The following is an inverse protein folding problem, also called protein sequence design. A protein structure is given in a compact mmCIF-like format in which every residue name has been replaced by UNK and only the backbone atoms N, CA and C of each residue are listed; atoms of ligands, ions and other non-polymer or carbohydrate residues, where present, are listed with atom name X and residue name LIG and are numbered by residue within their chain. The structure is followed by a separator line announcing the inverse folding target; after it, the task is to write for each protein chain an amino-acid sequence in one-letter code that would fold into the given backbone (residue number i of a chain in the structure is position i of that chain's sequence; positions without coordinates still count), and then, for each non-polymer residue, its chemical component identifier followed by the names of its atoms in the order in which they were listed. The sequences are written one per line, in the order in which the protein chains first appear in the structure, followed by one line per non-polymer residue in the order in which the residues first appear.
data_IF_396123751357
#
_entry.id   IF_396123751357
#
_cell.length_a   1.000
_cell.length_b   1.000
_cell.length_c   1.000
_cell.angle_alpha   90.00
_cell.angle_beta   90.00
_cell.angle_gamma   90.00
#
_symmetry.space_group_name_H-M   'P 1'
#
loop_
_entity.id
_entity.type
_entity.pdbx_description
1 polymer ?
#
# COMPACT_ATOMS: atom_id res chain seq x y z
N UNK A 1 8.72 28.24 7.24
CA UNK A 1 8.23 29.50 6.07
C UNK A 1 7.62 28.68 4.55
N UNK A 2 8.53 28.41 4.04
CA UNK A 2 8.67 27.79 2.46
C UNK A 2 7.41 26.78 2.70
N UNK A 3 6.88 26.06 3.42
CA UNK A 3 5.88 25.10 3.07
C UNK A 3 4.50 26.13 2.93
N UNK A 4 4.52 27.35 4.26
CA UNK A 4 3.29 28.16 4.01
C UNK A 4 3.53 28.85 2.74
N UNK A 5 4.50 29.27 2.17
CA UNK A 5 3.82 29.21 0.97
C UNK A 5 3.61 28.96 -0.10
N UNK A 6 4.25 27.41 -0.20
CA UNK A 6 3.58 26.55 -1.26
C UNK A 6 1.67 26.04 -0.24
N UNK A 7 1.82 26.27 0.83
CA UNK A 7 0.10 25.89 1.00
C UNK A 7 -0.58 26.82 0.58
N UNK A 8 0.03 28.26 0.79
CA UNK A 8 -1.31 29.45 0.35
C UNK A 8 -1.63 29.42 -0.85
N UNK A 9 -0.55 28.79 -1.82
CA UNK A 9 -1.11 28.62 -3.27
C UNK A 9 -2.41 27.47 -3.74
N UNK A 10 -2.88 26.80 -2.78
CA UNK A 10 -3.22 25.39 -3.05
C UNK A 10 -4.79 26.15 -1.68
N UNK A 11 -4.81 27.29 -1.80
CA UNK A 11 -5.83 27.23 -0.45
C UNK A 11 -6.80 27.88 -1.38
N UNK A 12 -8.19 27.66 -1.04
CA UNK A 12 -9.38 27.96 -1.76
C UNK A 12 -9.32 29.53 -1.54
N UNK A 13 -9.79 30.24 -2.75
CA UNK A 13 -9.74 32.30 -2.58
C UNK A 13 -10.97 32.14 -1.54
N UNK A 14 -10.53 32.90 -0.30
CA UNK A 14 -11.84 33.54 0.20
C UNK A 14 -12.00 31.72 1.37
N UNK A 15 -11.74 31.13 0.75
CA UNK A 15 -12.44 29.88 1.63
C UNK A 15 -12.05 29.51 3.42
N UNK A 16 -13.37 28.72 3.93
CA UNK A 16 -13.03 28.66 5.17
C UNK A 16 -11.73 27.32 5.58
N UNK A 17 -10.88 27.70 6.25
CA UNK A 17 -10.31 26.22 6.73
C UNK A 17 -10.54 26.06 7.90
N UNK A 18 -11.03 24.59 8.23
CA UNK A 18 -10.24 23.94 9.50
C UNK A 18 -9.35 23.25 9.77
N UNK A 19 -8.07 23.88 10.67
CA UNK A 19 -6.97 23.33 11.08
C UNK A 19 -7.16 21.88 12.78
N UNK A 20 -6.85 21.52 11.83
CA UNK A 20 -6.44 19.94 13.09
C UNK A 20 -5.03 19.85 13.12
N UNK A 21 -4.86 19.69 14.78
CA UNK A 21 -3.25 19.64 15.21
C UNK A 21 -3.05 19.09 16.30
N UNK A 22 -1.85 18.20 16.17
CA UNK A 22 -1.49 17.44 17.52
C UNK A 22 -1.31 18.41 18.63
N UNK A 23 -1.26 17.80 20.02
CA UNK A 23 -1.19 18.88 20.99
C UNK A 23 0.07 19.18 21.42
N UNK A 24 1.27 18.60 20.90
CA UNK A 24 2.43 18.67 20.55
C UNK A 24 2.70 20.01 20.15
N UNK A 25 4.19 20.74 20.97
CA UNK A 25 4.82 22.58 20.78
C UNK A 25 5.04 22.48 19.12
N UNK A 26 5.39 21.22 18.55
CA UNK A 26 5.95 21.35 17.29
C UNK A 26 5.31 21.35 16.33
N UNK A 27 3.88 20.69 16.38
CA UNK A 27 2.95 20.80 15.55
C UNK A 27 2.21 22.47 15.57
N UNK A 28 2.39 22.75 16.46
CA UNK A 28 2.10 24.54 17.04
C UNK A 28 2.81 24.94 16.08
N UNK A 29 4.19 24.92 16.53
CA UNK A 29 5.42 25.67 16.08
C UNK A 29 5.26 25.39 14.33
N UNK A 30 5.06 24.54 14.11
CA UNK A 30 4.94 24.14 12.34
C UNK A 30 3.91 25.26 12.00
N UNK A 31 2.53 24.98 12.39
CA UNK A 31 1.25 26.17 12.30
C UNK A 31 1.71 27.74 12.19
N UNK A 32 2.43 27.68 13.12
CA UNK A 32 3.16 29.13 13.53
C UNK A 32 3.85 29.84 12.37
N UNK A 33 4.74 28.66 11.88
CA UNK A 33 5.86 29.16 10.83
C UNK A 33 4.79 28.52 9.23
N UNK A 34 4.26 28.57 8.92
CA UNK A 34 3.12 28.26 8.24
C UNK A 34 1.95 29.56 8.07
N UNK A 35 1.78 30.21 9.31
CA UNK A 35 1.06 31.69 8.79
C UNK A 35 2.06 32.58 8.87
N UNK A 36 3.00 32.35 9.59
CA UNK A 36 4.75 33.63 8.79
C UNK A 36 5.02 32.97 7.65
N UNK A 37 4.37 32.12 6.84
CA UNK A 37 4.91 31.83 5.63
C UNK A 37 3.60 32.37 4.52
N UNK A 38 2.60 32.97 4.29
CA UNK A 38 1.75 33.33 3.91
C UNK A 38 0.54 32.48 3.84
N UNK A 39 0.36 30.99 5.02
CA UNK A 39 -0.68 30.42 5.29
C UNK A 39 -1.76 31.91 5.86
N UNK A 40 -2.75 31.98 5.38
CA UNK A 40 -3.90 33.14 5.79
C UNK A 40 -5.04 32.93 6.93
N UNK A 41 -4.19 33.53 8.02
CA UNK A 41 -4.81 32.95 9.34
C UNK A 41 -6.30 33.57 9.34
N UNK A 42 -6.59 34.71 8.32
CA UNK A 42 -7.55 35.13 8.51
C UNK A 42 -9.06 34.04 7.79
N UNK A 43 -8.60 32.90 7.05
CA UNK A 43 -9.47 31.88 6.19
C UNK A 43 -9.69 30.69 7.52
N UNK A 44 -8.37 30.81 8.88
CA UNK A 44 -8.78 29.82 9.71
C UNK A 44 -9.92 30.25 10.73
N UNK A 45 -11.28 29.21 10.50
CA UNK A 45 -12.15 29.41 11.47
C UNK A 45 -11.95 28.99 12.39
N UNK A 46 -11.26 27.84 12.93
CA UNK A 46 -11.33 26.85 14.00
C UNK A 46 -9.62 26.53 13.86
N UNK A 47 -8.84 26.35 15.18
CA UNK A 47 -7.74 25.69 15.17
C UNK A 47 -8.45 24.48 16.11
N UNK A 48 -8.45 23.00 15.95
CA UNK A 48 -9.06 22.30 16.57
C UNK A 48 -7.58 20.92 17.21
N UNK A 49 -7.44 21.11 18.27
CA UNK A 49 -6.28 20.49 18.66
C UNK A 49 -6.99 18.96 19.54
N UNK A 50 -6.66 17.77 18.68
CA UNK A 50 -6.18 16.26 18.95
C UNK A 50 -5.64 15.55 19.52
N UNK A 51 -5.61 15.38 20.52
CA UNK A 51 -4.16 13.93 20.86
C UNK A 51 -4.51 12.92 20.24
N UNK A 52 -5.44 12.16 19.27
CA UNK A 52 -5.46 11.12 18.31
C UNK A 52 -4.82 11.38 17.27
N UNK A 53 -4.36 12.44 17.18
CA UNK A 53 -3.48 12.69 15.93
C UNK A 53 -2.15 12.87 16.62
N UNK A 54 -1.88 12.52 17.63
CA UNK A 54 0.14 12.80 18.32
C UNK A 54 0.71 11.47 17.89
N UNK A 55 1.88 12.56 17.94
CA UNK A 55 3.35 10.75 17.16
C UNK A 55 2.55 9.68 18.48
N UNK A 56 3.75 8.52 17.49
CA UNK A 56 3.63 6.89 18.42
C UNK A 56 4.51 7.45 19.63
N UNK A 57 3.97 6.74 21.02
CA UNK A 57 4.75 6.98 21.76
C UNK A 57 5.89 5.50 22.24
N UNK A 58 7.14 5.78 22.30
CA UNK A 58 8.25 4.86 21.98
C UNK A 58 8.50 4.23 23.90
N UNK A 59 7.73 4.78 24.52
CA UNK A 59 7.42 4.45 26.33
C UNK A 59 8.86 5.28 26.64
N UNK A 60 9.47 5.13 27.82
CA UNK A 60 10.17 5.81 28.80
C UNK A 60 11.88 5.25 28.69
N UNK A 61 12.64 6.08 28.59
CA UNK A 61 13.95 5.55 28.31
C UNK A 61 14.65 4.54 28.68
N UNK A 62 15.06 3.55 27.76
CA UNK A 62 15.20 2.11 28.10
C UNK A 62 17.36 2.19 28.52
N UNK A 63 17.36 0.62 29.20
CA UNK A 63 18.58 0.69 29.05
C UNK A 63 19.66 0.32 27.95
N UNK A 64 20.83 0.58 27.47
CA UNK A 64 21.68 0.43 26.46
C UNK A 64 21.90 -1.01 26.11
N UNK A 65 21.16 -2.16 26.79
CA UNK A 65 21.41 -3.59 26.70
C UNK A 65 19.75 -3.92 26.31
N UNK A 66 19.10 -3.44 26.95
CA UNK A 66 17.77 -3.60 25.96
C UNK A 66 17.33 -3.66 24.91
N UNK A 67 17.82 -2.68 24.46
CA UNK A 67 17.71 -2.49 22.69
C UNK A 67 18.14 -3.82 21.69
N UNK A 68 18.65 -4.21 22.12
CA UNK A 68 19.09 -5.84 20.85
C UNK A 68 17.78 -6.48 21.40
N UNK A 69 17.80 -6.65 22.45
CA UNK A 69 16.65 -8.05 22.77
C UNK A 69 15.46 -7.44 21.98
N UNK A 70 15.09 -5.92 22.27
CA UNK A 70 13.68 -5.67 21.74
C UNK A 70 13.61 -5.65 20.37
N UNK A 71 15.00 -5.32 19.41
CA UNK A 71 15.14 -5.01 17.98
C UNK A 71 14.80 -6.67 17.30
N UNK A 72 15.19 -8.02 18.12
CA UNK A 72 15.06 -9.30 17.56
C UNK A 72 13.94 -9.62 17.85
N UNK A 73 12.96 -9.09 19.07
CA UNK A 73 11.53 -9.24 19.26
C UNK A 73 10.66 -8.50 18.20
N UNK A 74 11.20 -7.33 18.24
CA UNK A 74 10.47 -6.68 17.04
C UNK A 74 10.96 -7.28 15.33
N UNK A 75 11.40 -7.37 15.11
CA UNK A 75 12.16 -8.10 13.85
C UNK A 75 10.71 -9.76 13.76
N UNK A 76 10.62 -10.00 15.17
CA UNK A 76 10.02 -11.70 14.69
C UNK A 76 8.63 -11.00 14.92
N UNK A 77 8.16 -10.29 15.64
CA UNK A 77 6.85 -9.60 16.06
C UNK A 77 6.10 -8.91 14.20
N UNK A 78 7.11 -8.15 14.01
CA UNK A 78 6.91 -7.27 12.92
C UNK A 78 6.44 -5.77 13.59
N UNK A 79 6.97 -4.88 13.09
CA UNK A 79 6.90 -3.30 13.49
C UNK A 79 5.53 -2.71 13.45
N UNK A 80 4.68 -3.26 12.77
CA UNK A 80 3.58 -2.53 12.95
C UNK A 80 2.81 -3.19 14.13
N UNK A 81 3.38 -4.75 14.32
CA UNK A 81 2.42 -5.09 15.68
C UNK A 81 2.66 -5.24 16.73
N UNK A 82 3.96 -4.99 16.96
CA UNK A 82 5.20 -4.46 18.26
C UNK A 82 4.92 -3.90 19.10
N UNK A 83 4.83 -3.87 20.60
CA UNK A 83 4.43 -2.82 21.55
C UNK A 83 5.80 -2.66 22.71
N UNK A 84 6.65 -1.98 22.47
CA UNK A 84 7.34 -2.14 23.35
C UNK A 84 6.64 -2.02 25.04
N UNK A 85 7.54 -2.51 25.72
CA UNK A 85 7.31 -1.83 27.08
C UNK A 85 7.11 -0.40 27.31
N UNK A 86 5.62 -0.39 28.08
CA UNK A 86 5.20 1.24 28.60
C UNK A 86 5.36 1.81 27.19
N UNK A 87 5.30 1.21 25.75
CA UNK A 87 4.52 2.20 24.77
C UNK A 87 3.52 1.71 23.90
N UNK A 88 3.59 2.55 22.63
CA UNK A 88 2.61 2.27 22.04
C UNK A 88 2.83 1.64 20.49
N UNK A 89 2.33 0.09 20.07
CA UNK A 89 2.31 0.02 18.93
C UNK A 89 1.71 0.63 17.44
N UNK A 90 2.45 0.43 16.10
CA UNK A 90 1.62 1.20 14.72
C UNK A 90 0.10 0.90 15.17
N UNK A 91 -0.08 -0.56 15.37
CA UNK A 91 -1.52 -0.85 15.45
C UNK A 91 -2.37 -0.08 16.44
N UNK A 92 -1.83 0.36 17.37
CA UNK A 92 -2.74 1.19 18.22
C UNK A 92 -2.77 2.41 17.96
N UNK A 93 -1.56 2.99 17.18
CA UNK A 93 -1.63 4.36 16.40
C UNK A 93 -2.68 4.63 15.40
N UNK A 94 -2.94 3.16 14.61
CA UNK A 94 -3.92 2.63 14.01
C UNK A 94 -5.60 3.15 13.65
N UNK A 95 -5.50 2.23 15.24
CA UNK A 95 -7.12 2.32 15.70
C UNK A 95 -7.46 3.67 16.35
N UNK A 96 -6.30 4.40 17.15
CA UNK A 96 -7.03 6.05 17.45
C UNK A 96 -7.28 7.10 16.09
N UNK A 97 -6.13 6.61 15.19
CA UNK A 97 -6.13 8.08 13.90
C UNK A 97 -7.59 6.97 13.42
N UNK A 98 -8.06 5.99 13.21
CA UNK A 98 -9.15 5.53 12.64
C UNK A 98 -10.20 6.36 13.54
N UNK A 99 -10.21 6.19 14.48
CA UNK A 99 -11.50 7.02 15.48
C UNK A 99 -11.58 8.53 15.07
N UNK A 100 -10.46 8.85 15.29
CA UNK A 100 -10.16 10.45 14.67
C UNK A 100 -10.72 10.87 13.48
N UNK A 101 -10.65 9.49 12.32
CA UNK A 101 -10.69 10.05 11.09
C UNK A 101 -12.54 9.64 10.96
N UNK A 102 -13.17 9.30 11.59
CA UNK A 102 -14.71 8.67 11.78
C UNK A 102 -14.94 10.03 12.40
N UNK A 103 -14.55 10.63 13.76
CA UNK A 103 -15.57 11.90 14.19
C UNK A 103 -14.86 13.06 12.98
N UNK A 104 -13.87 13.00 12.15
CA UNK A 104 -13.70 14.20 11.27
C UNK A 104 -14.77 14.02 10.45
N UNK A 105 -15.75 12.91 9.42
CA UNK A 105 -16.69 12.92 9.06
C UNK A 105 -17.97 12.52 9.11
N UNK A 106 -18.17 12.86 10.48
CA UNK A 106 -19.40 12.09 10.98
C UNK A 106 -20.55 13.05 10.87
N UNK A 107 -21.37 12.70 9.90
CA UNK A 107 -22.79 12.61 9.67
C UNK A 107 -24.24 13.09 10.29
N UNK A 108 -23.68 13.36 11.40
CA UNK A 108 -24.77 13.73 12.57
C UNK A 108 -24.90 15.29 12.71
N UNK A 109 -24.11 16.05 12.12
CA UNK A 109 -24.11 17.60 12.47
C UNK A 109 -22.92 17.68 13.56
N UNK A 110 -22.40 16.57 14.31
CA UNK A 110 -21.34 16.09 14.96
C UNK A 110 -19.61 15.71 14.86
N UNK A 111 -19.95 16.14 13.08
CA UNK A 111 -18.77 15.39 13.12
C UNK A 111 -17.55 17.11 12.72
N UNK A 112 -16.23 17.24 13.20
CA UNK A 112 -15.80 18.45 13.13
C UNK A 112 -15.56 19.12 11.84
N UNK A 113 -16.59 18.79 10.18
CA UNK A 113 -16.07 19.03 9.51
C UNK A 113 -17.68 19.70 8.80
N UNK A 114 -18.30 19.79 9.92
CA UNK A 114 -20.13 20.24 9.68
C UNK A 114 -20.35 20.75 10.81
N UNK A 115 -19.66 20.90 11.97
CA UNK A 115 -20.14 21.13 13.38
C UNK A 115 -20.43 22.28 13.00
N UNK A 116 -21.62 22.69 13.86
CA UNK A 116 -22.14 24.19 14.07
C UNK A 116 -22.64 24.81 12.65
N UNK A 117 -22.91 23.75 11.56
CA UNK A 117 -23.43 24.30 10.10
C UNK A 117 -22.05 25.01 9.38
N UNK A 118 -21.01 24.58 9.76
CA UNK A 118 -20.06 25.65 9.29
C UNK A 118 -19.65 24.41 8.12
N UNK A 119 -19.55 24.93 6.48
CA UNK A 119 -19.17 24.27 5.49
C UNK A 119 -17.30 24.68 5.21
N UNK A 120 -16.57 23.67 5.55
CA UNK A 120 -15.04 23.96 5.04
C UNK A 120 -14.56 23.47 3.92
N UNK A 121 -14.28 24.81 3.21
CA UNK A 121 -13.52 24.42 1.99
C UNK A 121 -12.30 23.81 1.97
N UNK A 122 -11.66 23.79 2.80
CA UNK A 122 -10.05 22.62 3.15
C UNK A 122 -10.03 22.73 4.53
N UNK A 123 -9.74 21.39 5.01
CA UNK A 123 -9.34 20.70 6.21
C UNK A 123 -7.35 20.43 6.35
N UNK A 124 -6.95 21.43 7.10
CA UNK A 124 -5.43 21.15 7.07
C UNK A 124 -4.93 20.32 8.30
N UNK A 125 -4.39 19.49 8.18
CA UNK A 125 -3.71 18.42 9.11
C UNK A 125 -2.37 18.67 9.53
N UNK A 126 -2.27 19.07 10.87
CA UNK A 126 -0.58 19.34 11.20
C UNK A 126 -0.15 18.30 12.33
N UNK A 127 0.36 17.15 11.59
CA UNK A 127 0.56 16.16 12.97
C UNK A 127 1.83 15.22 12.34
N UNK A 128 2.37 14.19 12.50
CA UNK A 128 3.82 13.76 12.08
C UNK A 128 3.33 12.35 11.38
N UNK A 129 4.97 11.93 10.80
CA UNK A 129 4.97 11.23 9.93
C UNK A 129 4.96 9.47 10.00
N UNK A 130 4.40 9.25 10.80
CA UNK A 130 3.89 7.91 11.74
C UNK A 130 2.58 8.11 11.05
N UNK A 131 1.69 9.16 11.98
CA UNK A 131 0.51 9.37 11.98
C UNK A 131 -0.14 9.62 10.24
N UNK A 132 0.45 10.35 9.78
CA UNK A 132 0.06 10.72 8.26
C UNK A 132 0.28 8.81 7.70
N UNK A 133 1.34 8.64 7.56
CA UNK A 133 1.08 7.26 7.09
C UNK A 133 0.05 6.02 7.52
N UNK A 134 -0.09 6.14 8.59
CA UNK A 134 -1.08 5.07 9.08
C UNK A 134 -2.62 5.52 8.91
N UNK A 135 -3.11 7.04 8.63
CA UNK A 135 -3.98 7.54 8.27
C UNK A 135 -3.94 7.07 6.54
N UNK A 136 -3.46 7.60 5.97
CA UNK A 136 -3.32 7.27 4.27
C UNK A 136 -3.52 5.64 4.10
N UNK A 137 -2.79 4.30 5.54
CA UNK A 137 -3.20 3.10 5.19
C UNK A 137 -4.33 3.10 5.38
N UNK A 138 -5.10 3.62 6.53
CA UNK A 138 -6.36 3.76 6.86
C UNK A 138 -7.62 4.17 5.83
N UNK A 139 -7.01 5.66 4.72
CA UNK A 139 -8.45 5.76 3.89
C UNK A 139 -7.95 4.86 2.34
N UNK A 140 -6.85 4.38 1.88
CA UNK A 140 -6.29 3.68 0.75
C UNK A 140 -6.15 2.10 1.13
N UNK A 141 -6.72 1.90 2.14
CA UNK A 141 -6.88 0.43 2.65
C UNK A 141 -5.64 -0.38 2.15
N UNK A 142 -4.77 0.08 2.92
CA UNK A 142 -3.04 -0.26 2.46
C UNK A 142 -2.89 -1.94 3.23
N UNK A 143 -1.98 -2.37 3.05
CA UNK A 143 -1.94 -4.17 3.45
C UNK A 143 -0.87 -3.40 4.73
N UNK A 144 -0.31 -3.71 5.72
CA UNK A 144 0.58 -4.01 6.57
C UNK A 144 1.67 -3.68 6.00
N UNK A 145 2.01 -4.50 5.13
CA UNK A 145 3.03 -4.84 4.14
C UNK A 145 3.32 -3.55 3.25
N UNK A 146 2.39 -3.39 2.51
CA UNK A 146 2.44 -1.87 2.11
C UNK A 146 2.80 -0.76 2.91
N UNK A 147 2.31 -0.56 4.05
CA UNK A 147 2.53 0.26 5.01
C UNK A 147 3.94 0.55 5.74
N UNK A 148 4.28 -0.70 5.68
CA UNK A 148 6.37 -1.15 6.28
C UNK A 148 6.85 -0.54 5.27
N UNK A 149 6.49 -0.79 3.92
CA UNK A 149 7.32 -0.17 2.80
C UNK A 149 6.97 0.97 2.95
N UNK A 150 6.22 2.16 2.66
CA UNK A 150 5.94 3.97 2.65
C UNK A 150 7.30 4.29 3.48
N UNK A 151 7.46 5.34 2.82
CA UNK A 151 8.19 6.13 3.66
C UNK A 151 8.11 6.77 4.11
N UNK A 152 9.17 7.31 5.36
CA UNK A 152 8.54 8.82 6.15
C UNK A 152 8.78 9.90 5.48
N UNK A 153 7.93 10.85 5.55
CA UNK A 153 7.59 12.17 4.93
C UNK A 153 9.06 13.16 5.40
N UNK A 154 9.49 13.55 5.16
CA UNK A 154 10.67 14.77 5.21
C UNK A 154 9.96 15.68 5.97
N UNK A 155 10.63 16.19 7.49
CA UNK A 155 9.85 17.75 7.63
C UNK A 155 9.16 18.94 6.80
N UNK A 156 7.95 19.40 6.74
CA UNK A 156 7.01 19.91 6.40
C UNK A 156 6.78 19.67 4.61
N UNK A 157 7.20 18.11 4.53
CA UNK A 157 6.83 17.29 3.20
C UNK A 157 4.73 17.07 3.64
N UNK A 158 4.88 17.56 2.50
CA UNK A 158 2.45 16.99 2.55
C UNK A 158 2.01 16.71 2.05
N UNK A 159 0.99 15.85 1.94
CA UNK A 159 0.07 15.32 0.91
C UNK A 159 -0.73 15.89 1.06
N UNK A 160 -1.44 15.98 -0.17
CA UNK A 160 -3.09 16.90 -0.73
C UNK A 160 -3.56 15.97 -1.06
N UNK A 161 -5.06 15.71 -0.48
CA UNK A 161 -6.42 14.65 -0.65
C UNK A 161 -7.28 15.44 -1.01
N UNK A 162 -7.47 14.85 -2.68
CA UNK A 162 -8.93 15.37 -3.17
C UNK A 162 -10.26 15.05 -2.89
N UNK A 163 -11.15 15.54 -2.48
CA UNK A 163 -12.78 14.90 -2.82
C UNK A 163 -12.88 14.94 -3.78
N UNK A 164 -13.27 13.36 -4.11
CA UNK A 164 -13.80 12.71 -5.74
C UNK A 164 -15.36 12.97 -5.39
N UNK A 165 -16.16 14.09 -5.59
CA UNK A 165 -17.18 14.52 -5.46
C UNK A 165 -18.65 13.18 -5.89
N UNK A 166 -18.04 12.46 -7.38
CA UNK A 166 -18.75 11.30 -8.61
C UNK A 166 -18.63 10.14 -7.52
N UNK A 167 -16.88 9.65 -7.44
CA UNK A 167 -17.17 8.23 -6.52
C UNK A 167 -16.95 8.17 -5.04
N UNK A 168 -17.39 9.33 -4.45
CA UNK A 168 -17.46 9.36 -2.98
C UNK A 168 -16.17 9.30 -2.29
N UNK A 169 -14.87 9.48 -2.58
CA UNK A 169 -13.85 8.95 -1.93
C UNK A 169 -12.43 9.94 -2.13
N UNK A 170 -11.29 10.13 -1.10
CA UNK A 170 -10.10 10.77 -1.31
C UNK A 170 -9.48 10.14 -2.60
N UNK A 171 -8.68 11.31 -3.20
CA UNK A 171 -7.68 10.92 -4.24
C UNK A 171 -6.52 11.95 -3.68
N UNK A 172 -5.60 10.97 -3.73
CA UNK A 172 -4.33 11.69 -3.94
C UNK A 172 -3.77 12.63 -4.68
N UNK A 173 -4.06 14.21 -4.90
CA UNK A 173 -3.36 15.09 -5.57
C UNK A 173 -1.93 15.15 -6.19
N UNK A 174 -1.02 14.56 -6.53
CA UNK A 174 -0.11 14.65 -6.77
C UNK A 174 0.63 15.86 -7.19
N UNK A 175 0.24 16.61 -7.67
CA UNK A 175 0.24 18.05 -8.17
C UNK A 175 0.67 18.85 -7.00
N UNK A 176 -0.37 19.40 -6.33
CA UNK A 176 -0.66 20.30 -4.80
C UNK A 176 -0.05 18.90 -3.27
N UNK A 177 0.54 17.93 -3.84
CA UNK A 177 1.77 17.16 -2.81
C UNK A 177 2.55 18.01 -2.73
N UNK A 178 3.47 17.93 -1.57
CA UNK A 178 5.27 18.01 -1.69
C UNK A 178 6.27 17.20 -0.74
N UNK A 179 7.10 16.64 -2.02
CA UNK A 179 7.21 16.81 -3.10
C UNK A 179 5.97 16.18 -4.16
N UNK A 180 6.06 16.94 -5.24
CA UNK A 180 5.11 16.36 -5.97
C UNK A 180 5.13 15.42 -6.77
N UNK A 181 4.49 14.30 -5.56
CA UNK A 181 4.55 12.76 -6.26
C UNK A 181 3.70 11.47 -5.47
N UNK A 182 3.45 10.38 -5.49
CA UNK A 182 2.83 9.43 -4.94
C UNK A 182 4.18 9.46 -3.17
N UNK A 183 3.07 9.02 -2.24
CA UNK A 183 4.29 8.47 -1.03
C UNK A 183 5.32 7.39 -1.55
N UNK A 184 6.55 7.52 -1.54
CA UNK A 184 7.52 7.02 -2.06
C UNK A 184 6.99 5.47 -1.09
N UNK A 185 6.93 4.44 -1.43
CA UNK A 185 7.24 3.00 -1.44
C UNK A 185 7.74 1.84 -2.36
N UNK A 186 8.32 0.57 -1.59
CA UNK A 186 8.69 -0.35 -2.31
C UNK A 186 7.89 -1.30 -2.39
N UNK A 187 8.06 -2.52 -2.96
CA UNK A 187 7.70 -4.25 -2.43
C UNK A 187 8.60 -4.81 -2.85
N UNK A 188 9.05 -6.05 -2.16
CA UNK A 188 10.06 -6.98 -2.04
C UNK A 188 8.86 -7.92 -2.67
N UNK A 189 9.36 -8.45 -4.11
CA UNK A 189 8.53 -10.08 -4.75
C UNK A 189 10.20 -10.95 -4.93
N UNK A 190 9.90 -12.01 -5.28
CA UNK A 190 10.37 -12.99 -5.66
C UNK A 190 9.93 -13.29 -7.45
N UNK A 191 10.71 -13.19 -7.80
CA UNK A 191 10.34 -13.09 -9.40
C UNK A 191 11.50 -15.38 -9.50
N UNK A 192 9.91 -15.83 -10.67
CA UNK A 192 10.30 -17.52 -10.44
C UNK A 192 10.72 -17.36 -11.90
N UNK A 193 11.43 -18.08 -12.32
CA UNK A 193 12.01 -18.09 -13.60
C UNK A 193 11.80 -19.32 -14.33
N UNK A 194 11.53 -19.64 -15.53
CA UNK A 194 11.12 -20.66 -16.21
C UNK A 194 12.24 -21.53 -16.60
N UNK A 195 13.30 -20.90 -17.17
CA UNK A 195 14.45 -21.46 -17.61
C UNK A 195 15.23 -21.85 -16.28
N UNK A 196 14.73 -21.28 -14.91
CA UNK A 196 15.52 -22.04 -13.56
C UNK A 196 14.96 -23.14 -13.05
N UNK A 197 15.61 -24.32 -13.36
CA UNK A 197 15.07 -25.55 -12.48
C UNK A 197 15.28 -26.14 -11.00
N UNK A 198 14.39 -26.10 -10.26
CA UNK A 198 14.63 -26.68 -9.14
C UNK A 198 15.80 -28.19 -9.32
N UNK A 199 16.61 -28.48 -8.11
CA UNK A 199 17.62 -29.50 -8.25
C UNK A 199 16.44 -31.06 -8.09
N UNK A 200 16.84 -31.72 -9.06
CA UNK A 200 16.16 -32.88 -9.04
C UNK A 200 15.69 -33.79 -8.05
N UNK A 201 16.40 -33.91 -6.78
CA UNK A 201 16.52 -34.16 -5.60
C UNK A 201 14.94 -34.18 -5.07
N UNK A 202 15.09 -32.42 -5.15
CA UNK A 202 13.71 -31.58 -4.55
C UNK A 202 12.52 -32.47 -5.41
N UNK A 203 12.63 -32.19 -6.48
CA UNK A 203 11.49 -32.92 -7.64
C UNK A 203 11.18 -34.85 -7.08
N UNK A 204 12.09 -35.38 -6.99
CA UNK A 204 12.21 -36.65 -6.55
C UNK A 204 11.68 -37.03 -5.38
N UNK A 205 11.81 -35.74 -4.46
CA UNK A 205 11.21 -36.08 -3.30
C UNK A 205 10.10 -35.56 -2.76
N UNK A 206 9.46 -34.75 -3.81
CA UNK A 206 8.33 -33.73 -3.86
C UNK A 206 7.26 -35.09 -3.94
N UNK A 207 7.61 -35.78 -5.48
CA UNK A 207 6.89 -36.65 -5.88
C UNK A 207 7.10 -37.89 -4.82
N UNK A 208 7.67 -38.65 -3.77
CA UNK A 208 7.25 -39.03 -2.89
C UNK A 208 6.69 -39.07 -2.25
N UNK A 209 6.81 -37.71 -1.96
CA UNK A 209 5.69 -37.00 -0.55
C UNK A 209 4.52 -36.96 -1.32
N UNK A 210 4.06 -36.95 -2.20
CA UNK A 210 2.42 -36.88 -3.22
C UNK A 210 2.30 -38.46 -3.40
N UNK A 211 3.48 -39.19 -3.52
CA UNK A 211 2.94 -40.96 -3.64
C UNK A 211 2.31 -41.39 -2.65
N UNK A 212 3.32 -41.29 -1.17
CA UNK A 212 2.61 -41.29 0.58
C UNK A 212 1.49 -40.46 0.03
N UNK A 213 0.88 -39.04 0.32
CA UNK A 213 -0.15 -39.21 0.02
C UNK A 213 -1.25 -39.67 -0.36
N UNK A 214 -1.08 -40.08 -1.19
CA UNK A 214 -1.84 -41.27 -2.15
C UNK A 214 -2.51 -42.20 -1.13
N UNK A 215 -1.40 -43.25 -0.65
CA UNK A 215 -1.38 -44.06 -0.22
C UNK A 215 -2.25 -44.14 0.81
N UNK A 216 -2.03 -42.92 1.99
CA UNK A 216 -2.71 -42.76 3.02
C UNK A 216 -4.26 -42.22 3.20
N UNK A 217 -4.49 -41.91 1.43
CA UNK A 217 -5.76 -41.44 1.83
C UNK A 217 -6.93 -42.49 1.82
N UNK A 218 -6.21 -43.80 1.30
CA UNK A 218 -6.98 -45.47 1.66
C UNK A 218 -6.96 -45.87 3.02
N UNK A 219 -5.72 -45.14 4.27
CA UNK A 219 -5.94 -45.47 5.55
C UNK A 219 -6.48 -44.39 6.13
N UNK A 220 -6.81 -44.87 7.36
CA UNK A 220 -7.72 -44.05 8.45
C UNK A 220 -7.20 -42.98 9.25
N UNK A 221 -5.69 -42.73 8.75
CA UNK A 221 -4.79 -42.15 9.40
C UNK A 221 -4.74 -40.45 9.35
N UNK A 222 -5.70 -39.80 10.35
CA UNK A 222 -5.74 -38.39 10.11
C UNK A 222 -4.18 -37.52 10.59
N UNK A 223 -3.70 -37.70 11.26
CA UNK A 223 -2.21 -37.13 11.64
C UNK A 223 -1.40 -37.23 10.79
N UNK A 224 -1.01 -38.48 10.42
CA UNK A 224 -0.16 -38.47 9.12
C UNK A 224 -0.15 -37.58 7.87
N UNK A 225 -1.52 -38.00 7.89
CA UNK A 225 -2.13 -37.36 6.24
C UNK A 225 -1.52 -35.47 6.65
N UNK A 226 -1.98 -35.18 7.43
CA UNK A 226 -1.50 -33.71 8.00
C UNK A 226 0.04 -33.44 8.01
N UNK A 227 0.75 -34.49 8.45
CA UNK A 227 2.45 -34.15 8.32
C UNK A 227 3.12 -33.75 6.84
N UNK A 228 2.17 -34.90 5.91
CA UNK A 228 2.32 -34.96 4.76
C UNK A 228 2.21 -33.43 3.90
N UNK A 229 0.86 -33.26 4.33
CA UNK A 229 0.20 -31.99 3.85
C UNK A 229 0.96 -31.28 3.74
N UNK A 230 1.57 -30.71 4.85
CA UNK A 230 2.56 -29.99 5.27
C UNK A 230 4.35 -29.93 4.89
N UNK A 231 4.32 -31.21 4.56
CA UNK A 231 5.61 -31.46 4.27
C UNK A 231 5.95 -31.19 2.58
N UNK A 232 4.71 -31.59 1.83
CA UNK A 232 3.94 -31.35 0.80
C UNK A 232 4.14 -29.58 0.29
N UNK A 233 3.21 -28.81 1.02
CA UNK A 233 3.52 -27.77 1.14
C UNK A 233 4.91 -26.53 1.50
N UNK A 234 5.82 -27.30 2.63
CA UNK A 234 6.96 -26.88 2.30
C UNK A 234 8.22 -27.28 1.32
N UNK A 235 7.98 -28.64 0.90
CA UNK A 235 8.95 -28.56 -0.52
C UNK A 235 8.63 -27.92 -1.66
N UNK A 236 7.13 -27.81 -1.77
CA UNK A 236 6.86 -27.23 -2.96
C UNK A 236 6.82 -25.69 -2.90
N UNK A 237 7.22 -24.95 -1.61
CA UNK A 237 7.89 -23.69 -1.36
C UNK A 237 9.32 -23.67 -1.72
N UNK A 238 10.39 -24.44 -0.84
CA UNK A 238 11.56 -24.59 -1.39
C UNK A 238 11.73 -24.82 -2.86
N UNK A 239 11.11 -25.49 -3.45
CA UNK A 239 11.14 -25.52 -5.33
C UNK A 239 10.71 -24.15 -5.70
N UNK A 240 9.75 -23.50 -5.60
CA UNK A 240 9.35 -22.44 -5.88
C UNK A 240 10.57 -21.61 -5.47
N UNK A 241 10.89 -21.33 -4.35
CA UNK A 241 12.29 -20.41 -3.89
C UNK A 241 13.51 -20.65 -4.96
N UNK A 242 13.91 -22.35 -4.84
CA UNK A 242 15.48 -22.25 -5.61
C UNK A 242 15.42 -21.89 -7.12
N UNK A 243 13.85 -21.44 -7.88
CA UNK A 243 13.32 -21.72 -9.35
C UNK A 243 13.23 -19.51 -9.38
N UNK A 244 13.63 -19.06 -7.71
CA UNK A 244 13.24 -17.72 -7.88
C UNK A 244 14.71 -16.62 -7.76
N UNK A 245 14.45 -15.61 -8.05
CA UNK A 245 15.50 -14.32 -7.92
C UNK A 245 14.87 -13.30 -7.42
N UNK A 246 15.81 -12.53 -6.34
CA UNK A 246 15.31 -11.19 -5.51
C UNK A 246 14.94 -10.45 -6.51
N UNK A 247 13.55 -9.59 -6.47
CA UNK A 247 13.51 -8.33 -7.29
C UNK A 247 12.90 -7.35 -5.99
N UNK A 248 13.10 -5.90 -5.98
CA UNK A 248 12.61 -5.27 -5.54
C UNK A 248 11.75 -3.93 -6.65
N UNK A 249 10.16 -3.85 -6.36
CA UNK A 249 9.47 -2.92 -6.96
C UNK A 249 9.44 -2.01 -6.82
N UNK A 250 10.10 -1.05 -6.99
CA UNK A 250 10.36 0.77 -6.61
C UNK A 250 9.18 1.21 -7.00
N UNK A 251 8.85 2.53 -6.41
CA UNK A 251 7.64 2.89 -6.52
C UNK A 251 5.90 2.56 -6.56
N UNK A 252 6.06 1.80 -5.62
CA UNK A 252 5.26 0.57 -5.88
C UNK A 252 3.63 1.64 -5.43
N UNK A 253 3.70 2.71 -4.76
CA UNK A 253 2.24 2.97 -4.60
C UNK A 253 1.64 4.04 -5.56
N UNK A 254 2.73 3.85 -7.09
CA UNK A 254 2.28 5.00 -8.04
C UNK A 254 1.48 3.96 -8.74
N UNK A 255 1.83 2.55 -9.08
CA UNK A 255 1.14 1.49 -9.71
C UNK A 255 -0.48 1.77 -9.27
N UNK A 256 -1.19 1.56 -9.88
CA UNK A 256 -2.52 1.67 -9.73
C UNK A 256 -3.26 0.54 -9.04
N UNK A 257 -4.06 0.47 -8.13
CA UNK A 257 -5.18 -0.37 -7.73
C UNK A 257 -5.92 -1.25 -8.73
N UNK A 258 -5.52 -2.88 -8.81
CA UNK A 258 -5.11 -3.50 -7.68
C UNK A 258 -4.03 -3.69 -8.23
N UNK A 259 -2.74 -3.58 -7.12
CA UNK A 259 -1.35 -3.22 -8.16
C UNK A 259 -0.64 -4.65 -8.68
N UNK A 260 -1.01 -5.89 -7.92
CA UNK A 260 -0.25 -7.24 -8.00
C UNK A 260 -0.74 -7.30 -9.35
N UNK A 261 -1.92 -7.14 -10.22
CA UNK A 261 -2.53 -7.41 -11.36
C UNK A 261 -1.89 -6.51 -12.26
N UNK A 262 -0.96 -5.43 -12.21
CA UNK A 262 -0.72 -4.22 -13.02
C UNK A 262 0.93 -4.57 -13.51
N UNK A 263 0.98 -6.01 -14.11
CA UNK A 263 2.20 -6.73 -14.33
C UNK A 263 3.45 -5.52 -15.38
N UNK A 264 2.82 -4.80 -16.11
CA UNK A 264 3.76 -4.08 -16.85
C UNK A 264 4.02 -2.32 -16.11
N UNK A 265 3.19 -2.11 -15.24
CA UNK A 265 3.78 -1.37 -14.08
C UNK A 265 4.74 -1.90 -13.12
N UNK A 266 4.51 -3.30 -12.46
CA UNK A 266 5.39 -3.90 -11.71
C UNK A 266 6.61 -3.98 -12.58
N UNK A 267 6.38 -5.06 -13.57
CA UNK A 267 7.87 -4.92 -14.58
C UNK A 267 8.77 -3.37 -15.43
N UNK A 268 8.09 -2.80 -14.84
CA UNK A 268 9.63 -1.60 -15.26
C UNK A 268 9.24 -0.91 -14.26
N UNK A 269 9.48 -1.58 -12.87
CA UNK A 269 10.10 -1.29 -11.49
C UNK A 269 10.93 -2.24 -11.15
N UNK A 270 11.29 -2.79 -11.61
CA UNK A 270 11.90 -4.10 -10.84
C UNK A 270 13.54 -3.72 -10.85
N UNK A 271 13.96 -3.89 -9.75
CA UNK A 271 15.28 -3.48 -9.33
C UNK A 271 15.64 -5.04 -8.50
N UNK A 272 17.28 -5.39 -9.39
CA UNK A 272 17.17 -6.91 -8.80
C UNK A 272 17.85 -6.87 -7.25
N UNK A 273 17.17 -7.58 -6.18
CA UNK A 273 17.92 -7.69 -5.24
C UNK A 273 16.70 -7.11 -4.09
N UNK A 274 17.00 -7.70 -3.09
CA UNK A 274 16.14 -7.09 -1.54
C UNK A 274 17.07 -6.28 -0.85
N UNK A 275 16.66 -5.53 -0.09
CA UNK A 275 16.95 -4.73 0.88
C UNK A 275 18.15 -3.67 0.36
N UNK A 276 17.34 -2.73 0.08
CA UNK A 276 17.77 -1.81 -0.56
C UNK A 276 17.74 -0.62 0.58
N UNK A 277 18.15 -0.85 1.52
CA UNK A 277 17.75 0.03 3.11
C UNK A 277 18.75 1.04 2.45
N UNK A 278 18.20 2.28 2.45
CA UNK A 278 19.43 3.39 2.83
C UNK A 278 19.91 4.48 1.38
N UNK A 279 19.65 3.16 0.25
CA UNK A 279 19.45 4.59 -1.24
C UNK A 279 18.57 5.33 -1.69
N UNK A 280 18.83 6.37 -2.26
CA UNK A 280 17.55 7.11 -2.49
C UNK A 280 16.61 6.61 -3.53
N UNK A 281 15.19 7.34 -3.69
CA UNK A 281 14.94 7.49 -5.03
C UNK A 281 15.59 7.48 -6.09
N UNK A 282 16.05 7.84 -6.36
CA UNK A 282 16.80 8.45 -7.59
C UNK A 282 18.27 7.36 -8.30
N UNK A 283 18.26 7.07 -7.22
CA UNK A 283 19.62 6.00 -6.95
C UNK A 283 19.06 4.93 -7.10
N UNK A 284 17.42 4.38 -6.76
CA UNK A 284 16.52 3.01 -7.08
C UNK A 284 16.49 3.20 -8.58
N UNK A 285 15.83 4.10 -9.31
CA UNK A 285 15.38 4.04 -10.38
C UNK A 285 16.84 3.76 -11.54
N UNK A 286 17.67 3.98 -11.38
CA UNK A 286 18.85 4.12 -12.05
C UNK A 286 19.46 2.34 -11.75
N UNK A 287 19.07 2.41 -11.19
CA UNK A 287 19.25 0.09 -11.09
C UNK A 287 17.74 -0.40 -12.11
N UNK A 288 17.05 0.16 -12.16
CA UNK A 288 15.46 -0.43 -12.98
C UNK A 288 16.20 -1.03 -13.83
N UNK A 289 15.88 -2.48 -13.82
CA UNK A 289 16.50 -3.63 -14.52
C UNK A 289 15.53 -4.84 -14.90
N UNK A 290 14.44 -4.89 -15.50
CA UNK A 290 13.77 -5.73 -15.49
C UNK A 290 13.77 -7.18 -16.14
N UNK A 291 13.81 -8.19 -16.06
CA UNK A 291 14.37 -9.49 -16.70
C UNK A 291 12.89 -9.53 -17.94
N UNK A 292 13.50 -10.78 -19.01
CA UNK A 292 12.89 -11.07 -20.20
C UNK A 292 11.96 -11.46 -19.44
N UNK A 293 10.70 -11.01 -19.73
CA UNK A 293 8.92 -11.04 -19.52
C UNK A 293 8.47 -12.24 -19.61
N UNK A 294 9.34 -12.83 -21.04
CA UNK A 294 8.59 -14.10 -21.62
C UNK A 294 9.32 -15.23 -21.11
N UNK A 295 9.97 -15.39 -19.92
CA UNK A 295 10.46 -16.12 -19.27
C UNK A 295 10.22 -16.06 -17.48
N UNK A 296 9.25 -15.15 -17.13
CA UNK A 296 8.57 -15.05 -15.81
C UNK A 296 7.24 -16.10 -16.27
N UNK A 297 7.44 -17.31 -15.19
CA UNK A 297 6.46 -17.97 -14.94
C UNK A 297 5.23 -17.39 -13.90
N UNK A 298 6.21 -16.78 -12.59
CA UNK A 298 5.37 -16.46 -11.23
C UNK A 298 6.16 -15.21 -10.77
N UNK A 299 5.38 -14.53 -9.94
CA UNK A 299 5.38 -13.23 -9.33
C UNK A 299 5.29 -13.74 -7.96
N UNK A 300 5.72 -13.89 -6.93
CA UNK A 300 5.97 -14.73 -5.67
C UNK A 300 6.09 -13.51 -4.70
N UNK A 301 4.81 -12.46 -4.18
CA UNK A 301 4.85 -11.27 -3.24
C UNK A 301 4.72 -11.72 -1.61
N UNK A 302 5.13 -13.03 -1.33
CA UNK A 302 5.15 -13.42 0.00
C UNK A 302 6.17 -13.96 0.58
N UNK A 303 7.08 -14.88 -0.63
CA UNK A 303 8.32 -15.49 -0.18
C UNK A 303 8.13 -16.58 1.18
N UNK A 304 8.71 -16.76 2.18
CA UNK A 304 8.70 -18.29 3.49
C UNK A 304 7.36 -17.55 4.12
N UNK A 305 7.09 -16.06 3.74
CA UNK A 305 5.50 -16.03 4.69
C UNK A 305 4.92 -16.91 4.26
N UNK A 306 3.84 -17.36 3.42
CA UNK A 306 2.90 -17.98 3.02
C UNK A 306 2.87 -19.29 2.43
N UNK A 307 2.00 -20.14 2.70
CA UNK A 307 2.13 -21.47 2.36
C UNK A 307 2.07 -21.55 0.45
N UNK A 308 2.20 -22.48 0.14
CA UNK A 308 2.88 -22.69 -1.11
C UNK A 308 1.19 -22.41 -1.74
N UNK A 309 0.08 -23.53 -0.66
CA UNK A 309 -1.02 -23.82 -1.33
C UNK A 309 -1.57 -22.03 -1.20
N UNK A 310 -1.65 -21.32 -0.25
CA UNK A 310 -2.11 -20.26 0.11
C UNK A 310 -1.64 -19.04 -0.93
N UNK A 311 -0.22 -19.31 -1.80
CA UNK A 311 0.37 -18.61 -2.83
C UNK A 311 -0.80 -19.12 -4.06
N UNK A 312 -1.09 -20.34 -4.46
CA UNK A 312 -1.94 -20.49 -5.16
C UNK A 312 -3.63 -20.28 -5.44
N UNK A 313 -4.13 -19.92 -4.53
CA UNK A 313 -5.51 -19.24 -4.39
C UNK A 313 -5.39 -17.90 -4.64
N UNK A 314 -4.08 -16.95 -4.86
CA UNK A 314 -4.07 -15.55 -4.92
C UNK A 314 -3.53 -15.71 -6.40
N UNK A 315 -3.46 -16.51 -7.13
CA UNK A 315 -3.13 -16.78 -9.03
C UNK A 315 -4.39 -16.67 -9.16
N UNK A 316 -4.84 -16.09 -9.97
CA UNK A 316 -6.31 -15.97 -10.90
C UNK A 316 -5.51 -17.20 -12.36
N UNK A 317 -6.44 -17.97 -12.05
CA UNK A 317 -6.02 -18.72 -13.12
C UNK A 317 -6.04 -17.94 -14.64
N UNK A 318 -6.82 -17.25 -14.62
CA UNK A 318 -6.95 -16.63 -16.33
C UNK A 318 -5.54 -15.46 -15.76
N UNK A 319 -5.01 -15.46 -14.97
CA UNK A 319 -3.71 -14.48 -15.27
C UNK A 319 -2.50 -14.60 -15.07
N UNK A 320 -2.29 -16.04 -15.91
CA UNK A 320 -0.83 -16.80 -15.93
C UNK A 320 -0.15 -15.04 -17.00
N UNK A 321 0.67 -14.52 -17.43
CA UNK A 321 1.38 -13.34 -17.88
C UNK A 321 0.95 -13.68 -18.96
N UNK A 322 0.99 -14.85 -19.49
CA UNK A 322 0.27 -15.47 -20.98
C UNK A 322 -0.89 -15.23 -21.72
N UNK A 323 -1.83 -15.03 -20.60
CA UNK A 323 -3.57 -15.45 -20.64
C UNK A 323 -4.31 -13.63 -21.18
N UNK A 324 -3.40 -12.60 -20.35
CA UNK A 324 -3.36 -11.07 -20.51
C UNK A 324 -3.71 -10.66 -22.18
N UNK A 325 -3.07 -11.23 -22.46
CA UNK A 325 -2.59 -10.90 -24.19
C UNK A 325 -3.09 -11.64 -25.27
N UNK A 326 -4.21 -13.09 -25.19
CA UNK A 326 -4.80 -13.37 -25.77
C UNK A 326 -6.24 -12.10 -26.27
N UNK A 327 -6.77 -12.16 -25.26
CA UNK A 327 -7.55 -11.27 -25.26
C UNK A 327 -7.85 -9.61 -25.96
N UNK A 328 -6.44 -8.54 -25.70
CA UNK A 328 -5.95 -7.77 -26.55
C UNK A 328 -6.00 -7.91 -27.89
N UNK A 329 -5.10 -8.86 -28.49
CA UNK A 329 -5.38 -9.14 -30.09
C UNK A 329 -6.36 -9.47 -30.48
N UNK A 330 -7.45 -10.03 -30.17
CA UNK A 330 -8.96 -10.69 -30.78
C UNK A 330 -9.68 -9.62 -30.88
N UNK A 331 -9.52 -8.36 -30.08
CA UNK A 331 -10.49 -6.75 -29.99
C UNK A 331 -10.03 -5.94 -31.29
N UNK A 332 -9.28 -6.34 -32.39
CA UNK A 332 -8.67 -5.06 -32.99
C UNK A 332 -9.57 -5.65 -34.60
N UNK A 333 -10.21 -6.90 -34.78
CA UNK A 333 -10.53 -6.85 -36.31
C UNK A 333 -12.00 -7.49 -36.36
N UNK A 334 -12.93 -6.04 -35.82
CA UNK A 334 -14.43 -6.13 -36.57
C UNK A 334 -14.24 -4.95 -37.21
N UNK A 335 -13.79 -5.19 -38.59
CA UNK A 335 -14.22 -4.27 -39.57
C UNK A 335 -15.94 -4.27 -39.82
N UNK A 336 -16.29 -2.84 -40.04
CA UNK A 336 -17.67 -2.24 -40.33
C UNK A 336 -17.38 -2.70 -41.82
N UNK A 337 -18.87 -3.43 -41.92
CA UNK A 337 -19.50 -3.22 -43.43
C UNK A 337 -20.42 -3.03 -43.56
N UNK A 338 -21.07 -2.45 -44.43
CA UNK A 338 -22.68 -1.37 -44.19
C UNK A 338 -23.88 -2.22 -45.04
N UNK A 339 -24.81 -1.96 -44.82
CA UNK A 339 -26.14 -2.21 -45.37
C UNK A 339 -27.49 -1.66 -44.55
N UNK A 340 -27.41 -0.46 -45.05
CA UNK A 340 -28.57 -0.56 -46.29
C UNK A 340 -30.10 0.15 -45.79
N UNK A 341 -30.32 0.98 -45.89
CA UNK A 341 -31.19 2.31 -45.14
C UNK A 341 -32.64 1.46 -45.94
N UNK A 342 -33.83 1.28 -45.36
CA UNK A 342 -35.32 1.11 -45.62
C UNK A 342 -36.03 2.55 -44.77
N UNK A 343 -36.36 3.23 -45.03
CA UNK A 343 -37.66 4.19 -44.87
C UNK A 343 -38.78 3.63 -44.99
N UNK A 344 -39.80 3.20 -43.56
CA UNK A 344 -41.01 3.47 -43.74
C UNK A 344 -41.83 4.53 -42.73
N UNK A 345 -42.13 5.62 -43.32
CA UNK A 345 -43.30 6.96 -42.44
C UNK A 345 -43.99 6.24 -41.14
N UNK A 346 -44.00 6.69 -40.03
CA UNK A 346 -44.68 7.85 -39.66
C UNK A 346 -46.44 6.79 -39.42
N UNK A 347 -47.47 7.14 -38.00
CA UNK A 347 -46.97 8.26 -36.97
C UNK A 347 -47.91 7.80 -35.71
N UNK A 348 -47.97 8.65 -34.32
CA UNK A 348 -48.58 9.14 -33.88
C UNK A 348 -49.45 7.86 -32.79
N UNK A 349 -48.97 8.11 -31.35
CA UNK A 349 -49.68 8.44 -30.17
C UNK A 349 -49.46 8.84 -28.98
N UNK A 350 -49.41 10.21 -28.53
CA UNK A 350 -49.37 10.09 -27.15
C UNK A 350 -48.17 10.61 -25.97
#
# INVERSE_FOLDING_TARGET
MDAGKRLSKIMPEGGKIIVCTSPFERTTQTLLGLYGGGLNQENVECVHVDPQIREQEFGNFQDPGLTSKVRAEEQRVGRFYYRRPNAESSADVFDRVTQFWDKLFEDNGRGLLTEGGVKYDMCLMVTHGLTIRLMLMCLFKWSVETFASVWNLGNCEHITLKKNAHEHKYEICIEESYPPRMPWATREAWIVFAHIKAPQEMVERLAALKEAQKALMDEACREEALRIDKAIDSMENKILRERSEPYTVINYLAIPQPRTMQIDGVLSRLVPGHGHAGKTPEALEKLVAAPDETDIEFIDWWGDNLSYQGKMLRLNRTATIHATRSSRSQSRNHSRSPTEATETDDPDDL
#
